data_IF_073295177023
#
_entry.id   IF_073295177023
#
_cell.length_a   1.000
_cell.length_b   1.000
_cell.length_c   1.000
_cell.angle_alpha   90.00
_cell.angle_beta   90.00
_cell.angle_gamma   90.00
#
_symmetry.space_group_name_H-M   'P 1'
#
loop_
_entity.id
_entity.type
_entity.pdbx_description
1 polymer ?
#
# COMPACT_ATOMS: atom_id res chain seq x y z
N UNK A 1 6.78 9.82 -15.18
CA UNK A 1 7.45 9.57 -13.69
C UNK A 1 8.36 10.71 -13.07
N UNK A 2 8.90 11.14 -12.48
CA UNK A 2 10.11 11.35 -11.87
C UNK A 2 10.12 10.91 -9.66
N UNK A 3 10.72 10.04 -9.50
CA UNK A 3 10.65 10.20 -7.94
C UNK A 3 12.05 10.87 -7.43
N UNK A 4 12.03 11.53 -6.40
CA UNK A 4 12.57 12.46 -5.15
C UNK A 4 12.93 11.89 -3.61
N UNK A 5 13.60 12.45 -3.26
CA UNK A 5 14.16 12.00 -2.24
C UNK A 5 14.49 13.22 -1.74
N UNK A 6 13.54 13.87 -0.26
CA UNK A 6 14.16 14.89 0.77
C UNK A 6 15.38 14.51 1.52
N UNK A 7 16.43 15.47 1.35
CA UNK A 7 17.89 15.30 2.22
C UNK A 7 17.68 17.05 3.15
N UNK A 8 18.35 16.89 3.74
CA UNK A 8 18.50 17.98 5.12
C UNK A 8 20.02 18.58 4.17
N UNK A 9 20.11 20.21 4.27
CA UNK A 9 21.32 20.86 3.69
C UNK A 9 22.66 20.84 4.57
N UNK A 10 22.92 19.67 5.73
CA UNK A 10 24.30 19.13 6.29
C UNK A 10 24.88 18.16 5.08
N UNK A 11 24.32 17.67 4.27
CA UNK A 11 25.15 17.02 3.30
C UNK A 11 24.80 17.78 1.43
N UNK A 12 24.78 18.83 1.58
CA UNK A 12 25.40 19.96 0.59
C UNK A 12 26.53 20.40 0.68
N UNK A 13 27.45 20.69 -0.21
CA UNK A 13 28.68 21.35 0.04
C UNK A 13 28.41 22.86 -0.12
N UNK A 14 28.56 23.67 1.16
CA UNK A 14 28.14 25.14 1.17
C UNK A 14 28.63 26.09 0.34
N UNK A 15 28.13 26.85 -0.73
CA UNK A 15 29.28 27.70 -1.67
C UNK A 15 30.22 28.06 -1.03
N UNK A 16 30.67 27.64 -0.07
CA UNK A 16 32.59 28.10 0.03
C UNK A 16 33.58 27.38 -0.64
N UNK A 17 32.84 26.21 -1.07
CA UNK A 17 33.87 25.49 -1.72
C UNK A 17 33.84 25.80 -3.21
N UNK A 18 33.01 26.60 -4.17
CA UNK A 18 33.01 26.70 -5.18
C UNK A 18 33.97 28.31 -5.47
N UNK A 19 34.15 28.99 -4.60
CA UNK A 19 33.80 30.55 -5.01
C UNK A 19 35.40 30.88 -4.71
N UNK A 20 36.26 31.08 -5.28
CA UNK A 20 37.18 31.75 -5.45
C UNK A 20 36.81 33.41 -4.28
N UNK A 21 38.06 33.37 -2.88
CA UNK A 21 37.96 34.41 -2.09
C UNK A 21 37.52 35.83 -2.90
N UNK A 22 37.98 36.02 -3.91
CA UNK A 22 37.83 37.41 -5.11
C UNK A 22 36.48 37.54 -4.91
N UNK A 23 35.54 36.73 -5.31
CA UNK A 23 34.38 37.13 -5.35
C UNK A 23 33.17 36.87 -3.74
N UNK A 24 33.67 36.71 -2.73
CA UNK A 24 33.59 36.97 -1.69
C UNK A 24 33.64 38.37 -1.17
N UNK A 25 34.81 39.12 -1.43
CA UNK A 25 35.28 40.31 -1.39
C UNK A 25 34.08 41.38 -2.07
N UNK A 26 33.59 41.39 -2.95
CA UNK A 26 32.50 42.28 -4.11
C UNK A 26 31.22 42.28 -3.30
N UNK A 27 30.67 41.22 -2.09
CA UNK A 27 29.59 40.89 -1.80
C UNK A 27 28.96 41.98 -0.54
N UNK A 28 30.52 42.01 -0.10
CA UNK A 28 30.60 42.04 1.58
C UNK A 28 30.42 43.99 1.61
N UNK A 29 29.85 44.66 0.37
CA UNK A 29 29.58 46.55 0.90
C UNK A 29 28.39 46.32 0.84
N UNK A 30 27.21 45.97 0.83
CA UNK A 30 26.15 45.92 1.14
C UNK A 30 25.71 44.82 2.11
N UNK A 31 26.15 44.80 3.29
CA UNK A 31 25.64 43.94 4.40
C UNK A 31 24.14 44.84 5.15
N UNK A 32 23.26 44.29 4.95
CA UNK A 32 22.12 44.04 5.59
C UNK A 32 20.63 44.09 5.09
N UNK A 33 20.66 42.89 4.05
CA UNK A 33 19.31 42.45 3.62
C UNK A 33 19.34 40.96 2.80
N UNK A 34 20.68 40.45 2.96
CA UNK A 34 20.40 38.62 2.28
C UNK A 34 21.42 38.09 3.50
N UNK A 35 20.40 37.49 4.47
CA UNK A 35 20.31 36.64 5.01
C UNK A 35 20.14 35.55 4.06
N UNK A 36 21.04 35.09 3.64
CA UNK A 36 21.11 34.05 2.49
C UNK A 36 19.74 33.38 2.44
N UNK A 37 19.45 33.23 1.21
CA UNK A 37 18.35 32.41 1.25
C UNK A 37 18.63 30.64 0.85
N UNK A 38 19.31 30.16 1.78
CA UNK A 38 19.80 28.83 1.20
C UNK A 38 18.85 28.14 1.67
N UNK A 39 18.26 27.04 0.89
CA UNK A 39 17.46 26.05 0.82
C UNK A 39 17.58 24.91 2.36
N UNK A 40 16.95 25.17 3.06
CA UNK A 40 17.22 23.72 4.24
C UNK A 40 16.34 22.84 3.75
N UNK A 41 16.20 22.25 2.68
CA UNK A 41 15.52 20.83 1.76
C UNK A 41 15.72 21.13 0.25
N UNK A 42 16.89 20.47 0.29
CA UNK A 42 16.95 19.68 -1.27
C UNK A 42 15.97 18.37 -1.41
N UNK A 43 15.84 18.28 -3.04
CA UNK A 43 15.33 17.05 -3.41
C UNK A 43 16.76 16.79 -4.53
N UNK A 44 16.69 15.22 -4.17
CA UNK A 44 17.51 14.52 -5.27
C UNK A 44 16.76 13.39 -6.16
N UNK A 45 17.09 13.77 -7.24
CA UNK A 45 16.00 12.67 -8.08
C UNK A 45 16.72 11.33 -7.75
N UNK A 46 15.61 10.17 -7.84
CA UNK A 46 16.43 8.89 -7.27
C UNK A 46 16.33 7.84 -8.29
N UNK A 47 15.02 8.31 -8.99
CA UNK A 47 14.59 7.49 -10.43
C UNK A 47 13.67 8.14 -11.23
N UNK A 48 14.41 8.29 -12.81
CA UNK A 48 12.89 8.42 -13.99
C UNK A 48 12.23 7.34 -14.57
N UNK A 49 11.45 7.52 -14.48
CA UNK A 49 10.41 6.90 -15.86
C UNK A 49 11.01 6.97 -17.35
N UNK A 50 11.55 6.00 -17.80
CA UNK A 50 12.19 5.71 -19.34
C UNK A 50 10.94 5.94 -20.25
N UNK A 51 10.83 7.13 -20.64
CA UNK A 51 9.63 7.23 -21.60
C UNK A 51 10.13 6.60 -22.82
N UNK A 52 8.74 5.52 -23.32
CA UNK A 52 8.90 4.51 -24.30
C UNK A 52 8.18 5.23 -25.38
N UNK A 53 8.84 6.22 -26.72
CA UNK A 53 8.52 7.19 -27.75
C UNK A 53 7.59 8.15 -28.10
N UNK A 54 6.55 8.28 -27.34
CA UNK A 54 5.16 9.03 -27.48
C UNK A 54 5.36 10.21 -26.63
N UNK A 55 5.65 11.17 -26.81
CA UNK A 55 5.38 12.38 -25.61
C UNK A 55 3.47 12.58 -25.22
N UNK A 56 2.67 12.40 -26.04
CA UNK A 56 1.22 12.32 -26.20
C UNK A 56 0.58 11.29 -25.04
N UNK A 57 1.28 10.43 -25.20
CA UNK A 57 0.38 9.35 -23.92
C UNK A 57 0.96 9.37 -22.41
N UNK A 58 1.62 10.28 -22.16
CA UNK A 58 2.00 10.66 -20.81
C UNK A 58 1.46 11.51 -20.36
N UNK A 59 0.34 10.77 -19.44
CA UNK A 59 -0.42 12.03 -18.56
C UNK A 59 0.41 11.89 -17.02
N UNK A 60 -0.40 12.64 -16.26
CA UNK A 60 0.04 12.74 -14.63
C UNK A 60 -0.38 11.64 -14.08
N UNK A 61 0.41 11.27 -12.51
CA UNK A 61 -0.26 10.09 -12.13
C UNK A 61 -2.05 10.47 -11.34
N UNK A 62 -2.81 10.07 -11.23
CA UNK A 62 -4.20 10.46 -10.57
C UNK A 62 -4.15 10.16 -9.20
N UNK A 63 -2.89 9.02 -8.56
CA UNK A 63 -2.73 8.66 -7.16
C UNK A 63 -1.50 8.01 -7.58
N UNK A 64 -1.00 8.19 -6.06
CA UNK A 64 0.49 7.73 -5.82
C UNK A 64 0.38 7.16 -3.89
N UNK A 65 1.17 5.96 -4.32
CA UNK A 65 1.44 5.61 -2.48
C UNK A 65 2.43 4.51 -2.55
N UNK A 66 3.11 4.86 -1.24
CA UNK A 66 3.76 3.81 -0.37
C UNK A 66 3.11 2.52 -0.14
N UNK A 67 4.16 1.37 -0.29
CA UNK A 67 3.19 -0.10 0.20
C UNK A 67 4.52 -0.94 0.75
N UNK A 68 4.17 -2.19 1.07
CA UNK A 68 4.73 -3.04 2.17
C UNK A 68 4.11 -4.31 1.13
N UNK A 69 4.87 -5.63 0.65
CA UNK A 69 4.63 -6.81 0.26
C UNK A 69 4.96 -7.68 1.99
N UNK A 70 4.45 -8.64 2.33
CA UNK A 70 4.44 -9.20 3.37
C UNK A 70 5.94 -9.40 3.80
N UNK A 71 6.82 -9.31 2.81
CA UNK A 71 8.64 -9.85 3.30
C UNK A 71 8.69 -8.55 3.50
N UNK A 72 8.56 -7.10 3.39
CA UNK A 72 8.84 -6.40 4.34
C UNK A 72 9.44 -5.82 2.65
N UNK A 73 9.66 -5.99 1.18
CA UNK A 73 9.99 -4.97 0.11
C UNK A 73 9.14 -3.68 0.01
N UNK A 74 9.57 -2.87 -0.38
CA UNK A 74 9.10 -1.58 -0.11
C UNK A 74 8.38 -1.45 -2.06
N UNK A 75 7.23 -0.89 -2.19
CA UNK A 75 6.88 -0.37 -3.46
C UNK A 75 6.64 0.65 -3.36
N UNK A 76 6.78 1.67 -4.53
CA UNK A 76 6.29 3.01 -5.07
C UNK A 76 5.10 2.76 -5.82
N UNK A 77 3.99 3.28 -5.87
CA UNK A 77 3.13 2.90 -6.64
C UNK A 77 2.14 4.36 -6.93
N UNK A 78 2.36 4.28 -8.54
CA UNK A 78 1.36 5.06 -8.91
C UNK A 78 0.81 4.97 -10.38
N UNK A 79 -0.85 5.17 -9.80
CA UNK A 79 -1.66 4.87 -10.77
C UNK A 79 -2.17 6.21 -11.79
N UNK A 80 -2.28 5.67 -13.23
CA UNK A 80 -1.95 6.63 -14.27
C UNK A 80 -3.60 6.47 -14.75
N UNK A 81 -4.40 6.93 -14.95
CA UNK A 81 -5.72 6.94 -15.22
C UNK A 81 -6.06 6.57 -17.05
N UNK A 82 -5.42 7.84 -17.44
CA UNK A 82 -5.35 7.75 -18.77
C UNK A 82 -4.50 6.52 -19.46
N UNK A 83 -4.25 5.78 -18.65
CA UNK A 83 -3.13 4.16 -19.39
C UNK A 83 -3.97 3.74 -18.74
N UNK A 84 -5.01 3.23 -17.75
CA UNK A 84 -5.15 2.13 -17.06
C UNK A 84 -4.62 1.36 -16.83
N UNK A 85 -2.90 2.03 -15.86
CA UNK A 85 -2.15 1.30 -15.66
C UNK A 85 -2.00 1.47 -13.74
N UNK A 86 -1.14 1.10 -13.25
CA UNK A 86 -0.86 1.06 -11.51
C UNK A 86 0.87 0.45 -12.08
N UNK A 87 1.51 1.65 -11.90
CA UNK A 87 3.06 1.46 -12.09
C UNK A 87 3.64 1.54 -10.41
N UNK A 88 4.28 0.06 -10.52
CA UNK A 88 5.17 0.27 -9.46
C UNK A 88 6.05 -0.36 -9.34
N UNK A 89 7.34 0.80 -8.44
CA UNK A 89 8.75 0.57 -8.30
C UNK A 89 9.33 0.38 -7.18
N UNK A 90 10.00 -0.85 -7.52
CA UNK A 90 10.40 -1.30 -5.92
C UNK A 90 11.52 -1.06 -5.83
N UNK A 91 12.00 -0.48 -4.49
CA UNK A 91 12.87 -0.04 -3.63
C UNK A 91 13.34 -0.42 -2.48
N UNK A 92 14.56 -0.28 -2.42
CA UNK A 92 15.50 -1.06 -1.02
C UNK A 92 15.38 0.21 -0.54
N UNK A 93 15.35 0.46 0.80
CA UNK A 93 15.72 1.14 1.90
C UNK A 93 17.26 0.69 2.71
N UNK A 94 18.53 1.76 2.37
CA UNK A 94 19.40 1.07 3.81
C UNK A 94 19.66 2.03 4.22
N UNK A 95 20.54 1.53 5.26
CA UNK A 95 20.57 2.26 6.69
C UNK A 95 20.84 3.51 6.94
N UNK A 96 22.06 3.98 5.56
CA UNK A 96 22.27 5.07 5.70
C UNK A 96 21.03 6.50 4.99
N UNK A 97 19.73 5.94 4.99
CA UNK A 97 18.41 6.98 4.48
C UNK A 97 18.31 6.92 2.93
N UNK A 98 19.34 6.10 2.49
CA UNK A 98 19.45 6.18 0.83
C UNK A 98 18.49 5.57 0.60
N UNK A 99 17.37 5.29 -0.87
CA UNK A 99 16.61 4.28 -1.30
C UNK A 99 17.50 4.21 -2.75
N UNK A 100 17.62 2.80 -2.81
CA UNK A 100 17.84 2.28 -4.20
C UNK A 100 16.86 1.28 -4.94
N UNK A 101 16.36 2.08 -5.91
CA UNK A 101 15.61 1.48 -6.88
C UNK A 101 15.62 0.27 -7.84
N UNK A 102 15.04 -0.77 -7.84
CA UNK A 102 16.27 -1.93 -8.00
C UNK A 102 14.99 -2.53 -9.35
N UNK A 103 13.94 -2.22 -9.70
CA UNK A 103 12.87 -2.74 -10.26
C UNK A 103 11.68 -1.96 -10.89
N UNK A 104 10.79 -2.29 -12.02
CA UNK A 104 9.40 -1.28 -12.33
C UNK A 104 8.85 -2.77 -12.74
N UNK A 105 7.61 -2.51 -12.63
CA UNK A 105 6.37 -3.45 -12.97
C UNK A 105 5.20 -2.84 -12.88
N UNK A 106 4.55 -3.39 -14.40
CA UNK A 106 3.04 -2.30 -14.63
C UNK A 106 1.80 -3.44 -14.12
N UNK A 107 0.53 -2.89 -14.04
CA UNK A 107 -0.29 -3.86 -13.63
C UNK A 107 -1.69 -3.05 -14.48
N UNK A 108 -1.94 -3.72 -14.74
CA UNK A 108 -4.12 -2.91 -15.61
C UNK A 108 -4.46 -2.84 -14.14
N UNK A 109 -5.22 -1.75 -14.30
CA UNK A 109 -6.06 -1.06 -13.14
C UNK A 109 -7.19 -0.20 -13.98
N UNK A 110 -8.47 -0.17 -13.38
CA UNK A 110 -9.33 0.99 -13.26
C UNK A 110 -8.91 1.70 -11.63
N UNK A 111 -8.05 1.16 -10.82
CA UNK A 111 -7.84 2.42 -9.80
C UNK A 111 -7.10 1.46 -8.26
N UNK A 112 -6.71 2.28 -7.98
CA UNK A 112 -5.73 1.35 -7.01
C UNK A 112 -5.72 2.26 -5.47
N UNK A 113 -5.69 1.20 -4.23
CA UNK A 113 -5.19 2.09 -2.99
C UNK A 113 -4.37 1.17 -2.03
N UNK A 114 -3.45 1.95 -1.64
CA UNK A 114 -2.74 1.11 -0.44
C UNK A 114 -3.43 0.90 1.08
N UNK A 115 -3.59 -0.56 1.55
CA UNK A 115 -4.41 -1.27 2.39
C UNK A 115 -3.14 -0.63 4.01
N UNK A 116 -3.16 0.24 4.33
CA UNK A 116 -2.52 0.57 5.84
C UNK A 116 -2.49 -0.60 6.81
N UNK A 117 -1.15 -0.34 6.97
CA UNK A 117 -1.15 -1.49 8.09
C UNK A 117 -1.28 -2.84 7.89
N UNK A 118 -1.72 -3.18 6.58
CA UNK A 118 -1.94 -4.80 6.31
C UNK A 118 -0.63 -5.60 5.05
N UNK A 119 -0.15 -4.64 4.69
CA UNK A 119 0.73 -4.95 3.80
C UNK A 119 0.78 -5.66 2.50
N UNK A 120 -0.86 -4.74 2.14
CA UNK A 120 -1.69 -5.23 1.15
C UNK A 120 -2.11 -3.66 0.31
N UNK A 121 -1.87 -3.80 -1.24
CA UNK A 121 -2.86 -3.22 -1.83
C UNK A 121 -3.96 -3.61 -2.57
N UNK A 122 -5.32 -3.12 -2.48
CA UNK A 122 -6.20 -3.36 -3.56
C UNK A 122 -6.27 -2.67 -4.69
N UNK A 123 -6.81 -3.12 -5.65
CA UNK A 123 -6.68 -2.97 -6.99
C UNK A 123 -7.92 -3.03 -7.85
N UNK A 124 -8.53 -2.41 -8.56
CA UNK A 124 -9.91 -2.68 -9.52
C UNK A 124 -9.43 -2.93 -11.07
N UNK A 125 -9.53 -4.10 -10.82
CA UNK A 125 -9.43 -4.71 -12.04
C UNK A 125 -10.43 -4.22 -13.56
N UNK A 126 -9.64 -4.49 -14.82
CA UNK A 126 -10.51 -3.89 -15.91
C UNK A 126 -12.11 -4.53 -15.72
N UNK A 127 -11.96 -5.61 -14.95
CA UNK A 127 -13.76 -6.25 -15.17
C UNK A 127 -14.32 -5.31 -14.01
N UNK A 128 -13.95 -4.59 -13.24
CA UNK A 128 -14.04 -4.27 -12.07
C UNK A 128 -14.24 -4.53 -10.74
N UNK A 129 -13.60 -5.85 -10.73
CA UNK A 129 -13.22 -6.87 -9.94
C UNK A 129 -12.50 -5.95 -8.51
N UNK A 130 -12.63 -5.95 -7.61
CA UNK A 130 -11.56 -5.94 -6.65
C UNK A 130 -10.64 -6.77 -6.25
N UNK A 131 -9.25 -6.80 -6.21
CA UNK A 131 -7.93 -7.56 -6.21
C UNK A 131 -7.43 -7.35 -5.69
N UNK A 132 -6.90 -8.28 -4.30
CA UNK A 132 -5.71 -7.75 -3.72
C UNK A 132 -4.33 -8.50 -3.82
N UNK A 133 -3.36 -7.40 -3.51
CA UNK A 133 -2.30 -7.69 -4.19
C UNK A 133 -1.00 -7.17 -2.72
N UNK A 134 -0.29 -8.14 -2.68
CA UNK A 134 1.05 -7.72 -1.50
C UNK A 134 2.62 -7.65 -2.42
N UNK A 135 2.68 -6.05 -2.47
CA UNK A 135 3.39 -5.72 -3.67
C UNK A 135 3.44 -5.99 -5.01
N UNK A 136 3.82 -6.71 -5.72
CA UNK A 136 3.13 -7.10 -7.04
C UNK A 136 2.70 -8.38 -7.09
N UNK A 137 2.84 -8.98 -5.82
CA UNK A 137 1.88 -10.49 -5.86
C UNK A 137 0.91 -10.30 -5.70
N UNK A 138 0.17 -11.08 -6.70
CA UNK A 138 -1.75 -11.14 -6.23
C UNK A 138 -2.05 -12.66 -5.42
N UNK A 139 -3.26 -12.45 -4.65
CA UNK A 139 -3.01 -12.74 -3.11
C UNK A 139 -4.60 -13.27 -3.65
N UNK A 140 -5.60 -12.72 -4.31
CA UNK A 140 -6.96 -13.27 -4.37
C UNK A 140 -7.99 -11.96 -5.12
N UNK A 141 -9.21 -11.99 -5.32
CA UNK A 141 -10.08 -11.17 -5.49
C UNK A 141 -10.96 -11.64 -4.21
N UNK A 142 -11.12 -9.76 -3.96
CA UNK A 142 -12.14 -9.70 -2.36
C UNK A 142 -13.27 -10.28 -3.11
N UNK A 143 -13.92 -11.02 -1.96
CA UNK A 143 -15.48 -11.43 -1.66
C UNK A 143 -16.14 -11.06 -0.40
N UNK A 144 -16.97 -10.38 -0.28
CA UNK A 144 -17.27 -9.60 1.03
C UNK A 144 -19.05 -10.58 1.78
N UNK A 145 -19.85 -10.21 2.33
CA UNK A 145 -20.74 -10.18 3.08
C UNK A 145 -21.15 -8.32 2.84
N UNK A 146 -21.66 -7.77 2.29
CA UNK A 146 -21.80 -6.27 1.53
C UNK A 146 -23.24 -6.04 2.95
N UNK A 147 -22.78 -5.07 3.93
CA UNK A 147 -23.84 -4.16 4.85
C UNK A 147 -23.54 -3.02 4.10
N UNK A 148 -24.57 -2.22 3.15
CA UNK A 148 -23.95 -1.20 2.59
C UNK A 148 -24.33 0.09 3.94
N UNK A 149 -23.12 0.74 4.03
CA UNK A 149 -23.57 2.13 4.68
C UNK A 149 -24.19 2.91 4.49
N UNK A 150 -25.53 2.94 4.65
CA UNK A 150 -26.85 3.40 3.91
C UNK A 150 -26.53 5.49 4.96
N UNK A 151 -25.81 6.17 4.59
CA UNK A 151 -25.62 7.52 5.28
C UNK A 151 -27.38 8.22 4.66
N UNK A 152 -28.78 7.28 5.22
CA UNK A 152 -29.61 7.75 5.32
C UNK A 152 -29.82 9.28 6.96
N UNK A 153 -29.87 10.01 6.91
CA UNK A 153 -30.53 10.86 7.87
C UNK A 153 -31.58 10.39 9.00
N UNK A 154 -31.03 10.18 10.17
CA UNK A 154 -32.21 9.73 10.84
C UNK A 154 -33.42 10.44 10.93
N UNK A 155 -34.42 10.11 10.00
CA UNK A 155 -35.83 10.30 10.41
C UNK A 155 -36.77 9.80 10.91
N UNK A 156 -37.10 8.81 12.23
CA UNK A 156 -37.63 8.12 12.42
C UNK A 156 -38.63 8.05 11.58
N UNK A 157 -39.95 6.45 11.85
CA UNK A 157 -40.14 5.77 12.83
C UNK A 157 -40.18 4.04 12.56
N UNK A 158 -40.97 3.84 13.80
CA UNK A 158 -41.08 2.23 14.17
C UNK A 158 -41.23 1.16 13.29
N UNK A 159 -41.37 -0.34 13.60
CA UNK A 159 -42.08 -1.62 13.08
C UNK A 159 -41.22 -2.31 11.82
N UNK A 160 -40.85 -3.22 12.02
CA UNK A 160 -41.19 -4.78 12.60
C UNK A 160 -39.94 -5.28 12.27
N UNK A 161 -40.12 -6.34 13.41
CA UNK A 161 -39.27 -7.59 13.93
C UNK A 161 -39.22 -8.52 12.87
N UNK A 162 -38.45 -9.06 12.18
CA UNK A 162 -38.55 -9.92 11.41
C UNK A 162 -36.99 -11.20 11.40
N UNK A 163 -37.17 -12.09 12.27
CA UNK A 163 -35.51 -12.46 11.62
C UNK A 163 -35.70 -13.68 10.63
N UNK A 164 -34.63 -12.83 10.04
CA UNK A 164 -34.19 -13.52 8.74
C UNK A 164 -32.91 -14.78 9.37
N UNK A 165 -33.40 -15.50 8.68
CA UNK A 165 -32.20 -16.70 9.04
C UNK A 165 -31.35 -16.75 7.83
N UNK A 166 -30.50 -16.08 7.82
CA UNK A 166 -29.58 -15.30 6.83
C UNK A 166 -28.52 -16.45 6.06
N UNK A 167 -28.65 -17.35 4.63
CA UNK A 167 -27.79 -18.02 4.30
C UNK A 167 -26.83 -16.79 4.04
N UNK A 168 -25.62 -16.27 4.61
CA UNK A 168 -24.47 -15.10 4.21
C UNK A 168 -24.06 -15.83 2.80
N UNK A 169 -24.42 -15.57 1.60
CA UNK A 169 -23.28 -16.17 0.44
C UNK A 169 -22.32 -15.03 0.11
N UNK A 170 -21.32 -15.23 0.46
CA UNK A 170 -20.56 -14.35 -0.32
C UNK A 170 -20.13 -13.74 -1.60
N UNK A 171 -20.94 -12.41 -1.33
CA UNK A 171 -20.99 -12.15 -3.08
C UNK A 171 -19.41 -11.28 -3.63
N UNK A 172 -19.36 -11.21 -4.75
CA UNK A 172 -18.19 -10.47 -5.43
C UNK A 172 -18.50 -8.71 -5.15
N UNK A 173 -17.37 -7.68 -4.63
CA UNK A 173 -18.32 -6.72 -4.78
C UNK A 173 -18.15 -6.28 -6.48
N UNK A 174 -19.21 -6.11 -6.75
CA UNK A 174 -19.47 -6.22 -7.94
C UNK A 174 -20.27 -4.82 -8.53
N UNK A 175 -20.14 -4.19 -9.99
CA UNK A 175 -18.67 -3.44 -10.01
C UNK A 175 -18.23 -2.14 -9.03
N UNK A 176 -17.05 -2.00 -8.86
CA UNK A 176 -16.39 -1.10 -8.20
C UNK A 176 -15.77 0.11 -9.46
N UNK A 177 -16.19 1.28 -9.03
CA UNK A 177 -15.80 2.42 -9.82
C UNK A 177 -14.58 3.43 -9.20
N UNK A 178 -14.53 3.62 -7.56
CA UNK A 178 -13.73 3.86 -6.87
C UNK A 178 -13.09 3.12 -6.16
N UNK A 179 -12.04 3.30 -5.66
CA UNK A 179 -11.16 2.75 -4.56
C UNK A 179 -10.64 3.84 -3.75
N UNK A 180 -10.58 3.84 -1.99
CA UNK A 180 -10.15 5.25 -1.47
C UNK A 180 -9.75 4.04 -0.52
N UNK A 181 -8.36 4.87 0.43
CA UNK A 181 -7.46 4.01 1.66
C UNK A 181 -8.29 4.60 2.63
N UNK A 182 -8.75 4.17 3.65
CA UNK A 182 -9.34 5.17 4.73
C UNK A 182 -8.50 5.00 6.31
N UNK A 183 -8.97 4.32 6.89
CA UNK A 183 -7.72 3.97 8.49
C UNK A 183 -7.27 2.47 8.07
N UNK A 184 -6.20 2.72 9.35
CA UNK A 184 -5.27 1.08 9.24
C UNK A 184 -6.81 -0.37 8.67
N UNK A 185 -6.41 -1.12 7.98
CA UNK A 185 -6.60 -2.32 7.61
C UNK A 185 -8.63 -2.12 6.91
N UNK A 186 -8.54 -0.60 6.30
CA UNK A 186 -9.80 -0.20 5.59
C UNK A 186 -9.79 0.05 4.28
N UNK A 187 -10.49 0.08 3.64
CA UNK A 187 -10.71 0.33 2.21
C UNK A 187 -12.19 1.28 2.02
N UNK A 188 -12.01 1.76 0.93
CA UNK A 188 -13.67 2.32 1.09
C UNK A 188 -14.30 2.11 -0.62
N UNK A 189 -14.93 1.11 -0.79
CA UNK A 189 -15.38 1.11 -2.61
C UNK A 189 -16.53 2.12 -2.74
N UNK A 190 -16.11 2.58 -3.68
CA UNK A 190 -17.72 2.95 -4.46
C UNK A 190 -18.01 2.03 -5.34
N UNK A 191 -19.58 1.80 -5.43
CA UNK A 191 -20.07 0.93 -6.45
C UNK A 191 -20.42 1.86 -7.54
N UNK A 192 -20.89 1.06 -8.72
CA UNK A 192 -21.58 1.83 -9.52
C UNK A 192 -22.93 2.22 -9.15
N UNK A 193 -23.57 1.71 -8.54
CA UNK A 193 -24.43 2.56 -7.93
C UNK A 193 -24.19 4.09 -6.96
N UNK A 194 -23.12 4.40 -6.94
CA UNK A 194 -22.67 5.27 -5.99
C UNK A 194 -22.57 5.41 -4.34
N UNK A 195 -23.30 3.95 -4.08
CA UNK A 195 -23.18 3.78 -2.71
C UNK A 195 -21.44 3.52 -2.30
N UNK A 196 -21.15 3.74 -1.35
CA UNK A 196 -19.62 4.01 -0.17
C UNK A 196 -20.00 2.52 0.64
N UNK A 197 -19.06 1.54 0.34
CA UNK A 197 -19.31 0.37 1.55
C UNK A 197 -17.36 0.55 1.88
N UNK A 198 -17.40 -0.08 3.20
CA UNK A 198 -16.38 0.49 3.91
C UNK A 198 -15.83 -1.53 4.34
N UNK A 199 -14.54 -1.76 3.29
CA UNK A 199 -14.22 -2.92 4.22
C UNK A 199 -13.08 -3.62 4.80
N UNK A 200 -13.33 -3.69 5.65
CA UNK A 200 -12.12 -4.07 6.72
C UNK A 200 -11.50 -5.32 6.28
N UNK A 201 -10.32 -5.46 6.21
CA UNK A 201 -8.93 -6.50 5.47
C UNK A 201 -8.79 -7.07 7.05
N UNK A 202 -8.89 -8.57 7.12
CA UNK A 202 -7.54 -9.37 8.17
C UNK A 202 -6.44 -8.78 8.28
N UNK A 203 -5.27 -8.64 9.06
CA UNK A 203 -3.99 -8.53 8.99
C UNK A 203 -4.02 -9.75 9.01
N UNK A 204 -2.15 -10.61 8.42
CA UNK A 204 -2.07 -11.50 7.84
C UNK A 204 -1.89 -12.65 9.14
N UNK A 205 -2.25 -12.05 10.45
CA UNK A 205 -2.01 -12.86 11.52
C UNK A 205 -2.98 -11.90 12.74
N UNK A 206 -3.55 -12.42 13.31
CA UNK A 206 -4.35 -11.94 14.83
C UNK A 206 -3.46 -11.65 15.96
N UNK A 207 -2.48 -12.84 16.30
CA UNK A 207 -1.96 -12.68 17.57
C UNK A 207 -0.57 -11.99 17.00
N UNK A 208 0.30 -10.97 17.36
CA UNK A 208 2.00 -10.62 17.28
C UNK A 208 2.76 -11.17 17.03
N UNK A 209 2.65 -12.57 17.80
CA UNK A 209 3.51 -13.31 18.16
C UNK A 209 3.40 -14.88 16.99
N UNK A 210 2.28 -14.60 15.84
CA UNK A 210 2.52 -15.41 14.89
C UNK A 210 2.69 -14.77 13.88
N UNK A 211 2.61 -13.34 13.62
CA UNK A 211 2.82 -12.68 12.64
C UNK A 211 4.33 -12.53 13.12
N UNK A 212 5.06 -12.52 13.86
CA UNK A 212 6.50 -11.93 14.48
C UNK A 212 7.33 -13.86 13.85
N UNK A 213 6.51 -14.89 14.83
CA UNK A 213 7.08 -15.92 13.86
C UNK A 213 7.00 -16.25 12.50
N UNK A 214 6.02 -15.69 11.90
CA UNK A 214 5.96 -16.10 10.19
C UNK A 214 7.05 -15.19 9.69
N UNK A 215 7.30 -14.03 9.83
CA UNK A 215 8.48 -12.98 9.94
C UNK A 215 9.74 -13.57 10.05
N UNK A 216 9.86 -14.52 10.83
CA UNK A 216 11.11 -15.22 10.97
C UNK A 216 11.41 -16.31 10.41
N UNK A 217 10.26 -17.09 10.25
CA UNK A 217 10.66 -18.32 9.05
C UNK A 217 11.00 -17.43 7.71
N UNK A 218 9.72 -16.56 7.03
CA UNK A 218 9.99 -15.74 6.08
C UNK A 218 11.72 -15.64 5.85
N UNK A 219 12.25 -14.79 6.91
CA UNK A 219 13.35 -14.24 6.79
C UNK A 219 14.35 -14.96 6.79
N UNK A 220 14.46 -16.44 6.80
CA UNK A 220 15.40 -17.71 6.05
C UNK A 220 15.12 -18.35 5.04
N UNK A 221 13.90 -17.53 4.30
CA UNK A 221 13.96 -18.16 3.02
C UNK A 221 14.20 -17.36 2.17
N UNK A 222 14.78 -18.12 0.92
CA UNK A 222 14.95 -17.09 -0.62
C UNK A 222 13.71 -16.23 -0.74
N UNK A 223 13.28 -15.22 -1.31
CA UNK A 223 12.46 -14.18 -0.90
C UNK A 223 11.25 -14.57 -2.30
N UNK A 224 10.92 -15.23 -3.05
CA UNK A 224 10.00 -15.84 -3.74
C UNK A 224 9.44 -17.22 -3.11
N UNK A 225 10.14 -17.85 -2.26
CA UNK A 225 9.29 -18.60 -1.65
C UNK A 225 8.93 -18.35 -0.19
N UNK A 226 9.43 -17.32 0.66
CA UNK A 226 9.07 -16.41 2.02
C UNK A 226 7.55 -16.15 1.15
N UNK A 227 7.66 -15.02 0.12
CA UNK A 227 6.48 -15.07 -0.25
C UNK A 227 5.35 -15.55 -0.94
N UNK A 228 5.39 -16.87 -1.27
CA UNK A 228 4.58 -18.20 -1.72
C UNK A 228 4.35 -18.57 0.09
N UNK A 229 4.89 -18.37 1.13
CA UNK A 229 4.67 -19.12 2.12
C UNK A 229 3.76 -18.15 3.13
N UNK A 230 3.84 -17.23 2.97
CA UNK A 230 3.03 -15.67 3.54
C UNK A 230 1.91 -15.48 2.74
N UNK A 231 1.85 -15.49 1.62
CA UNK A 231 0.57 -15.60 0.76
C UNK A 231 -0.21 -16.65 0.64
N UNK A 232 0.41 -17.92 0.99
CA UNK A 232 -0.29 -19.16 1.51
C UNK A 232 -1.17 -18.92 2.89
N UNK A 233 -0.36 -18.76 3.59
CA UNK A 233 -0.79 -18.15 4.39
C UNK A 233 -2.20 -17.66 4.91
N UNK A 234 -2.26 -16.64 4.42
CA UNK A 234 -2.83 -15.17 4.72
C UNK A 234 -3.94 -15.82 3.44
N UNK A 235 -3.87 -17.08 2.58
CA UNK A 235 -5.37 -17.46 2.06
C UNK A 235 -6.04 -18.46 2.86
N UNK A 236 -5.41 -19.19 3.94
CA UNK A 236 -5.73 -20.32 4.72
C UNK A 236 -6.86 -20.34 5.02
N UNK A 237 -7.77 -19.39 4.64
CA UNK A 237 -8.94 -19.08 5.15
C UNK A 237 -8.77 -18.77 6.89
N UNK A 238 -7.34 -18.99 7.82
CA UNK A 238 -7.23 -19.07 9.37
C UNK A 238 -8.37 -17.41 10.06
N UNK A 239 -7.89 -16.72 9.14
CA UNK A 239 -8.67 -15.52 10.12
C UNK A 239 -10.12 -15.78 10.49
N UNK A 240 -11.12 -16.27 9.19
CA UNK A 240 -12.39 -16.91 9.47
C UNK A 240 -13.25 -18.11 10.49
N UNK A 241 -11.45 -18.71 10.36
CA UNK A 241 -11.88 -19.92 11.57
C UNK A 241 -11.94 -19.58 12.81
N UNK A 242 -10.91 -18.21 12.77
CA UNK A 242 -10.39 -18.03 14.28
C UNK A 242 -11.53 -17.22 14.60
N UNK A 243 -12.95 -16.51 14.04
CA UNK A 243 -13.79 -15.59 14.39
C UNK A 243 -14.60 -16.88 15.35
N UNK A 244 -14.21 -18.03 15.01
CA UNK A 244 -15.35 -19.16 15.90
C UNK A 244 -14.93 -19.70 17.17
N UNK A 245 -13.31 -19.22 17.72
CA UNK A 245 -12.72 -19.18 18.82
C UNK A 245 -12.54 -17.88 19.69
N UNK A 246 -13.77 -17.80 20.35
CA UNK A 246 -13.57 -16.64 20.86
C UNK A 246 -12.62 -16.47 22.53
N UNK A 247 -12.64 -17.66 23.09
CA UNK A 247 -11.83 -17.82 24.48
C UNK A 247 -10.61 -18.02 24.19
N UNK A 248 -10.05 -18.83 22.72
CA UNK A 248 -8.62 -19.07 22.87
C UNK A 248 -8.29 -18.51 21.72
N UNK A 249 -8.65 -17.77 20.87
CA UNK A 249 -8.31 -16.98 19.60
C UNK A 249 -6.65 -17.63 19.56
N UNK A 250 -6.03 -17.36 20.26
CA UNK A 250 -4.72 -17.06 20.26
C UNK A 250 -3.62 -18.49 20.03
N UNK A 251 -4.64 -18.91 21.04
CA UNK A 251 -4.14 -20.46 20.97
C UNK A 251 -4.29 -21.81 19.83
N UNK A 252 -5.44 -20.70 19.27
CA UNK A 252 -6.09 -21.68 18.19
C UNK A 252 -5.08 -21.25 16.87
N UNK A 253 -5.06 -20.02 16.97
CA UNK A 253 -4.38 -19.33 15.98
C UNK A 253 -2.90 -19.99 15.67
N UNK A 254 -2.24 -20.19 17.04
CA UNK A 254 -0.32 -20.79 17.38
C UNK A 254 -0.78 -22.31 16.69
N UNK A 255 -1.75 -23.20 17.04
CA UNK A 255 -2.14 -24.18 16.82
C UNK A 255 -2.24 -24.16 15.17
N UNK A 256 -2.77 -23.11 14.51
CA UNK A 256 -3.54 -23.57 13.14
C UNK A 256 -2.06 -23.17 12.22
N UNK A 257 -1.08 -22.05 12.51
CA UNK A 257 0.13 -21.39 12.32
C UNK A 257 1.12 -22.84 12.17
N UNK A 258 1.18 -23.59 13.68
CA UNK A 258 2.06 -24.62 13.74
C UNK A 258 1.74 -25.77 12.54
N UNK A 259 0.13 -26.39 12.24
CA UNK A 259 -0.24 -27.13 11.35
C UNK A 259 0.35 -26.72 10.25
N UNK A 260 0.01 -25.49 9.99
CA UNK A 260 0.78 -24.85 8.47
C UNK A 260 1.84 -24.94 8.68
N UNK A 261 2.93 -24.83 8.83
CA UNK A 261 4.23 -24.97 8.92
C UNK A 261 4.41 -26.43 8.66
N UNK A 262 4.25 -27.55 9.52
CA UNK A 262 4.14 -28.72 9.44
C UNK A 262 3.65 -29.58 7.79
N UNK A 263 2.84 -28.39 7.21
CA UNK A 263 2.23 -29.41 5.75
C UNK A 263 2.89 -28.24 4.25
N UNK A 264 4.02 -27.39 5.02
CA UNK A 264 4.35 -26.79 3.73
C UNK A 264 5.94 -27.36 3.77
N UNK A 265 6.25 -28.06 5.22
CA UNK A 265 7.94 -28.14 5.08
C UNK A 265 7.80 -30.26 4.67
#
# INVERSE_FOLDING_TARGET
>A
MMIFVITGAHTTPRLSSFCDDSIISLIETRGSELDLLAPEICMECIWTERRQADPETGGPATTAFLTQDFIGQMYICFYVAEQNLLKCVRGKMHDEGRMTISSFTTIPCKGAADVKGRKMMAIIDLDGAVILYSGITRIGALYGNYEFINFKESSANNQDVQEHTGTCGLSICAPVVELRSAFVGHIILETQKHELVMCKLPSIASSPFVAECLSQVCSNLPLDKAMKLSSSWCTSNTSGLLDHYYDNRVAAEVAMFVQFLFVQC
#
